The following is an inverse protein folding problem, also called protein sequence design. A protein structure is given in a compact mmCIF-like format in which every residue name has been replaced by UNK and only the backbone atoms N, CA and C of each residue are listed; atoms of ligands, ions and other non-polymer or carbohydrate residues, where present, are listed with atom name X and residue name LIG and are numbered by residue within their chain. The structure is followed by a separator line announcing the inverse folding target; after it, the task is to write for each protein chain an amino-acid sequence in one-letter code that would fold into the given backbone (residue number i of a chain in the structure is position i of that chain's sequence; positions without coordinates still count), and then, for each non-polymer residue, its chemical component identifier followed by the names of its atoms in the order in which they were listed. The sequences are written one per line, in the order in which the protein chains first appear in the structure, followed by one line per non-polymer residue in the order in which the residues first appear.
data_IF_763533729928
#
_entry.id   IF_763533729928
#
_cell.length_a   1.000
_cell.length_b   1.000
_cell.length_c   1.000
_cell.angle_alpha   90.00
_cell.angle_beta   90.00
_cell.angle_gamma   90.00
#
_symmetry.space_group_name_H-M   'P 1'
#
loop_
_entity.id
_entity.type
_entity.pdbx_description
1 polymer ?
#
# COMPACT_ATOMS: atom_id res chain seq x y z
N UNK A 1 17.88 32.05 37.13
CA UNK A 1 18.34 31.69 35.93
C UNK A 1 17.85 30.28 35.55
N UNK A 2 17.00 30.41 35.09
CA UNK A 2 15.91 29.52 34.23
C UNK A 2 16.80 28.82 33.33
N UNK A 3 16.91 27.27 33.29
CA UNK A 3 17.18 26.31 32.29
C UNK A 3 15.72 25.69 31.72
N UNK A 4 14.79 26.15 30.89
CA UNK A 4 13.79 25.61 30.42
C UNK A 4 14.04 24.27 29.75
N UNK A 5 14.75 23.28 29.39
CA UNK A 5 14.62 22.16 28.95
C UNK A 5 13.61 22.32 27.44
N UNK A 6 14.34 22.57 26.36
CA UNK A 6 12.97 22.43 25.33
C UNK A 6 13.18 21.06 24.97
N UNK A 7 11.47 20.64 25.52
CA UNK A 7 10.84 19.55 24.98
C UNK A 7 10.43 19.64 23.83
N UNK A 8 10.70 19.07 22.64
CA UNK A 8 10.30 18.92 21.08
C UNK A 8 8.67 18.31 21.75
N UNK A 9 7.98 19.77 21.15
CA UNK A 9 6.59 19.92 20.87
C UNK A 9 5.87 18.54 20.65
N UNK A 10 5.32 17.89 21.22
CA UNK A 10 4.44 16.85 20.82
C UNK A 10 3.86 17.00 20.12
N UNK A 11 3.56 16.22 18.98
CA UNK A 11 2.81 16.59 17.82
C UNK A 11 1.27 16.86 18.55
N UNK A 12 0.59 17.15 17.54
CA UNK A 12 -0.76 17.44 17.47
C UNK A 12 -1.48 16.38 17.33
N UNK A 13 -2.51 15.71 17.72
CA UNK A 13 -3.63 14.44 17.84
C UNK A 13 -3.27 14.36 16.23
N UNK A 14 -3.76 15.19 15.48
CA UNK A 14 -3.82 14.93 13.61
C UNK A 14 -2.71 14.12 12.92
N UNK A 15 -1.44 15.47 13.63
CA UNK A 15 0.07 14.97 13.11
C UNK A 15 -0.21 13.04 13.58
N UNK A 16 -0.12 12.80 14.82
CA UNK A 16 -0.50 11.27 15.49
C UNK A 16 -0.78 10.70 14.75
N UNK A 17 -2.30 10.73 14.32
CA UNK A 17 -3.07 10.20 13.78
C UNK A 17 -2.68 9.78 12.50
N UNK A 18 -2.10 10.97 11.24
CA UNK A 18 -1.72 10.81 10.00
C UNK A 18 -0.56 9.44 10.21
N UNK A 19 0.61 9.96 11.20
CA UNK A 19 1.84 9.29 10.83
C UNK A 19 1.47 7.50 11.79
N UNK A 20 0.61 7.99 12.66
CA UNK A 20 -0.40 6.34 12.50
C UNK A 20 -0.53 5.26 11.61
N UNK A 21 -1.19 5.81 10.52
CA UNK A 21 -1.91 5.49 8.83
C UNK A 21 -0.90 5.32 8.71
N UNK A 22 0.48 6.00 7.98
CA UNK A 22 1.25 6.03 7.73
C UNK A 22 0.61 6.60 6.36
N UNK A 23 0.27 7.94 6.44
CA UNK A 23 -0.10 8.57 5.22
C UNK A 23 0.53 8.48 4.14
N UNK A 24 2.20 8.41 4.13
CA UNK A 24 2.66 8.25 2.71
C UNK A 24 2.76 6.98 1.85
N UNK A 25 2.09 5.55 2.79
CA UNK A 25 1.93 4.54 1.79
C UNK A 25 0.50 4.93 1.18
N UNK A 26 -0.13 5.54 1.50
CA UNK A 26 -1.53 5.74 1.62
C UNK A 26 -1.74 6.64 -0.06
N UNK A 27 -0.80 7.41 0.07
CA UNK A 27 -0.23 8.04 -1.52
C UNK A 27 0.07 7.33 -2.43
N UNK A 28 0.93 6.30 -2.32
CA UNK A 28 1.42 5.51 -3.17
C UNK A 28 0.46 4.38 -3.92
N UNK A 29 -0.86 4.15 -3.01
CA UNK A 29 -1.84 3.11 -3.40
C UNK A 29 -2.89 3.56 -4.20
N UNK A 30 -3.03 5.23 -3.88
CA UNK A 30 -4.45 5.77 -4.40
C UNK A 30 -4.36 6.15 -5.73
N UNK A 31 -2.90 6.07 -6.65
CA UNK A 31 -2.84 5.80 -7.89
C UNK A 31 -3.20 5.06 -8.99
N UNK A 32 -3.11 3.73 -7.77
CA UNK A 32 -3.71 2.44 -9.02
C UNK A 32 -4.87 2.33 -8.59
N UNK A 33 -5.47 2.77 -7.77
CA UNK A 33 -7.17 2.26 -7.67
C UNK A 33 -7.87 3.83 -8.62
N UNK A 34 -7.44 4.99 -8.55
CA UNK A 34 -8.24 6.18 -9.57
C UNK A 34 -7.77 5.51 -10.92
N UNK A 35 -6.20 4.76 -10.74
CA UNK A 35 -6.18 4.41 -12.61
C UNK A 35 -6.98 3.65 -13.18
N UNK A 36 -7.37 2.60 -12.38
CA UNK A 36 -8.58 1.48 -12.54
C UNK A 36 -9.51 2.03 -12.82
N UNK A 37 -10.05 2.73 -12.02
CA UNK A 37 -11.20 4.07 -12.27
C UNK A 37 -11.91 4.69 -12.91
N UNK A 38 -10.40 5.33 -13.63
CA UNK A 38 -10.61 5.89 -14.71
C UNK A 38 -10.53 5.63 -16.19
N UNK A 39 -9.93 4.30 -16.29
CA UNK A 39 -10.35 2.99 -17.13
C UNK A 39 -11.69 2.52 -17.17
N UNK A 40 -12.20 2.12 -15.91
CA UNK A 40 -13.46 1.52 -15.79
C UNK A 40 -14.58 2.34 -16.30
N UNK A 41 -14.39 3.79 -16.66
CA UNK A 41 -14.84 4.65 -16.15
C UNK A 41 -14.76 5.22 -18.14
N UNK A 42 -14.02 5.07 -18.62
CA UNK A 42 -13.38 5.62 -19.64
C UNK A 42 -13.34 7.05 -19.74
N UNK A 43 -12.75 7.60 -18.81
CA UNK A 43 -11.95 8.67 -18.32
C UNK A 43 -13.22 9.44 -17.89
N UNK A 44 -14.41 8.94 -17.41
CA UNK A 44 -15.47 10.05 -17.04
C UNK A 44 -15.94 9.46 -15.68
N UNK A 45 -15.78 8.91 -15.13
CA UNK A 45 -16.45 8.52 -13.45
C UNK A 45 -17.45 9.73 -12.93
N UNK A 46 -18.44 9.10 -12.78
CA UNK A 46 -19.57 10.16 -12.15
C UNK A 46 -18.55 10.69 -10.31
N UNK A 47 -18.89 12.05 -10.52
CA UNK A 47 -18.40 12.92 -9.52
C UNK A 47 -18.81 11.97 -7.86
N UNK A 48 -20.16 11.21 -7.73
CA UNK A 48 -21.07 10.13 -6.59
C UNK A 48 -19.82 9.00 -6.44
N UNK A 49 -19.67 8.43 -7.41
CA UNK A 49 -18.49 6.88 -7.74
C UNK A 49 -17.36 7.38 -7.06
N UNK A 50 -16.59 8.56 -7.25
CA UNK A 50 -14.85 8.67 -7.03
C UNK A 50 -15.00 9.55 -6.06
N UNK A 51 -16.24 9.83 -5.33
CA UNK A 51 -16.27 10.48 -3.80
C UNK A 51 -16.51 8.97 -2.83
N UNK A 52 -17.33 8.52 -3.20
CA UNK A 52 -17.40 6.83 -2.33
C UNK A 52 -16.18 5.97 -2.23
N UNK A 53 -15.58 6.08 -4.15
CA UNK A 53 -14.39 5.41 -3.69
C UNK A 53 -13.30 5.43 -2.87
N UNK A 54 -12.80 7.28 -2.62
CA UNK A 54 -11.70 7.77 -1.97
C UNK A 54 -12.46 7.81 -0.52
N UNK A 55 -13.29 7.51 -0.11
CA UNK A 55 -13.84 7.49 0.84
C UNK A 55 -13.59 6.12 1.63
N UNK A 56 -14.32 5.12 1.04
CA UNK A 56 -13.67 3.83 0.75
C UNK A 56 -12.10 3.35 0.93
N UNK A 57 -11.56 3.98 -0.08
CA UNK A 57 -10.06 3.90 0.19
C UNK A 57 -9.31 4.21 1.41
N UNK A 58 -10.00 5.29 2.29
CA UNK A 58 -9.28 6.04 2.77
C UNK A 58 -10.00 5.28 4.66
N UNK A 59 -10.67 4.87 4.58
CA UNK A 59 -11.55 3.89 5.28
C UNK A 59 -10.79 2.58 5.51
N UNK A 60 -10.95 2.11 4.30
CA UNK A 60 -10.47 0.80 4.56
C UNK A 60 -8.77 0.89 4.87
N UNK A 61 -8.13 1.68 4.85
CA UNK A 61 -6.45 2.10 4.92
C UNK A 61 -6.67 2.31 6.26
N UNK A 62 -7.34 3.15 6.68
CA UNK A 62 -7.76 3.31 8.42
C UNK A 62 -7.59 1.94 9.12
N UNK A 63 -9.06 1.18 9.02
CA UNK A 63 -9.01 0.04 9.54
C UNK A 63 -7.95 -0.85 9.24
N UNK A 64 -7.27 -1.15 8.23
CA UNK A 64 -6.51 -2.28 8.62
C UNK A 64 -4.95 -1.70 9.13
N UNK A 65 -4.88 -0.43 9.46
CA UNK A 65 -3.47 0.16 9.98
C UNK A 65 -4.05 -0.29 10.97
N UNK A 66 -5.09 0.11 11.33
CA UNK A 66 -5.64 0.39 13.27
C UNK A 66 -5.36 -1.17 14.08
N UNK A 67 -5.87 -2.26 12.87
CA UNK A 67 -6.19 -3.45 13.25
C UNK A 67 -4.91 -4.10 13.09
N UNK A 68 -3.62 -3.70 12.51
CA UNK A 68 -2.28 -4.28 12.27
C UNK A 68 -1.86 -3.88 13.42
N UNK A 69 -2.06 -2.61 14.23
CA UNK A 69 -1.44 -2.17 15.28
C UNK A 69 -2.04 -2.46 16.97
N UNK A 70 -2.95 -3.15 16.63
CA UNK A 70 -3.96 -3.74 17.87
C UNK A 70 -3.14 -5.07 17.65
N UNK A 71 -3.26 -5.74 16.95
CA UNK A 71 -2.75 -7.47 16.71
C UNK A 71 -1.23 -7.29 16.99
N UNK A 72 -0.47 -6.24 16.39
CA UNK A 72 1.07 -6.22 16.87
C UNK A 72 1.20 -5.47 18.36
N UNK A 73 0.23 -5.07 19.11
CA UNK A 73 0.66 -4.24 19.97
C UNK A 73 1.50 -4.56 21.50
N UNK A 74 1.84 -5.72 21.68
CA UNK A 74 2.67 -5.99 22.54
C UNK A 74 4.25 -6.30 22.07
N UNK A 75 4.63 -6.72 20.88
CA UNK A 75 4.90 -6.96 19.81
C UNK A 75 6.12 -5.68 19.33
N UNK A 76 5.35 -4.86 19.12
CA UNK A 76 5.73 -3.33 18.80
C UNK A 76 6.00 -2.44 20.02
N UNK A 77 5.81 -2.88 20.96
CA UNK A 77 6.42 -2.45 22.40
C UNK A 77 7.94 -2.75 22.64
N UNK A 78 8.20 -4.01 22.51
CA UNK A 78 9.34 -4.64 22.49
C UNK A 78 10.60 -3.97 21.50
N UNK A 79 10.01 -3.73 19.95
CA UNK A 79 10.90 -3.17 18.86
C UNK A 79 11.40 -2.34 19.17
N UNK A 80 12.49 -1.46 19.33
CA UNK A 80 13.26 -0.07 19.89
C UNK A 80 12.82 0.93 18.51
N UNK A 81 12.62 0.07 16.97
CA UNK A 81 12.06 1.33 15.90
C UNK A 81 10.36 1.90 16.36
N UNK A 82 9.58 0.46 16.75
CA UNK A 82 8.25 0.96 16.92
C UNK A 82 7.85 1.19 18.19
N UNK A 83 9.08 0.74 19.20
CA UNK A 83 8.46 1.32 20.52
C UNK A 83 7.39 2.55 21.10
N UNK A 84 7.27 3.49 19.99
CA UNK A 84 6.74 5.17 20.10
C UNK A 84 5.31 4.53 19.66
N UNK A 85 4.66 3.73 18.67
CA UNK A 85 3.67 3.50 18.24
C UNK A 85 2.26 3.27 19.38
N UNK A 86 3.10 2.45 20.48
CA UNK A 86 1.98 2.37 21.29
C UNK A 86 1.07 3.81 22.12
N UNK A 87 2.14 4.91 21.99
CA UNK A 87 1.72 6.15 22.48
C UNK A 87 1.23 7.64 21.67
N UNK A 88 0.90 6.93 20.41
CA UNK A 88 0.11 7.49 19.90
C UNK A 88 -1.56 7.68 19.52
N UNK A 89 -1.97 6.11 20.48
CA UNK A 89 -3.44 6.80 20.69
C UNK A 89 -3.56 5.40 21.53
N UNK A 90 -4.84 5.58 22.46
CA UNK A 90 -4.89 4.59 23.49
C UNK A 90 -5.48 3.16 22.60
N UNK A 91 -5.66 1.92 23.45
CA UNK A 91 -6.07 0.66 22.80
C UNK A 91 -7.67 1.15 23.01
N UNK A 92 -8.39 1.50 23.76
CA UNK A 92 -9.90 1.60 23.37
C UNK A 92 -10.20 2.55 22.74
N UNK A 93 -9.60 3.52 21.96
CA UNK A 93 -9.37 5.10 20.80
C UNK A 93 -9.32 4.29 19.67
N UNK A 94 -8.09 3.00 19.97
CA UNK A 94 -7.88 2.54 18.60
C UNK A 94 -8.97 1.33 17.87
N UNK A 95 -9.62 0.78 19.07
CA UNK A 95 -10.90 -0.17 18.53
C UNK A 95 -12.48 0.95 18.42
N UNK A 96 -12.17 1.81 19.30
CA UNK A 96 -13.36 2.72 18.44
C UNK A 96 -13.11 3.20 17.06
N UNK A 97 -11.94 3.72 16.60
CA UNK A 97 -11.66 4.32 15.39
C UNK A 97 -11.23 2.77 14.21
N UNK A 98 -11.42 1.57 14.52
CA UNK A 98 -11.33 0.62 14.21
C UNK A 98 -12.56 0.47 13.68
N UNK A 99 -13.59 0.49 14.83
CA UNK A 99 -15.27 0.17 14.15
C UNK A 99 -15.75 1.14 13.52
N UNK A 100 -15.51 2.27 13.62
CA UNK A 100 -16.02 3.45 13.02
C UNK A 100 -15.66 3.53 11.41
N UNK A 101 -14.32 2.96 11.16
CA UNK A 101 -13.75 3.18 10.17
C UNK A 101 -13.97 1.67 8.89
N UNK A 102 -14.65 0.75 9.35
CA UNK A 102 -15.17 -0.38 9.35
C UNK A 102 -16.28 -0.55 9.01
N UNK A 103 -17.08 0.45 9.89
CA UNK A 103 -18.28 0.54 9.10
C UNK A 103 -18.71 1.58 8.32
N UNK A 104 -17.76 2.75 8.38
CA UNK A 104 -17.54 4.02 6.90
C UNK A 104 -17.29 3.26 5.80
N UNK A 105 -16.60 2.23 6.16
CA UNK A 105 -16.25 1.17 4.88
C UNK A 105 -17.26 0.57 3.97
N UNK A 106 -18.04 0.00 4.88
CA UNK A 106 -19.46 -1.03 4.77
C UNK A 106 -20.27 -0.15 4.00
N UNK A 107 -20.72 1.11 4.92
CA UNK A 107 -21.70 1.70 4.29
C UNK A 107 -21.29 2.69 2.93
N UNK A 108 -20.14 3.01 2.96
CA UNK A 108 -19.96 3.41 1.52
C UNK A 108 -19.87 2.69 0.18
N UNK A 109 -19.40 1.33 0.47
CA UNK A 109 -19.42 0.11 -0.44
C UNK A 109 -20.87 -0.28 -1.01
N UNK A 110 -21.87 0.06 0.16
CA UNK A 110 -23.25 -0.59 0.35
C UNK A 110 -24.20 0.31 -0.59
N UNK A 111 -23.20 1.50 -0.95
CA UNK A 111 -24.00 2.96 -1.33
C UNK A 111 -23.53 3.33 -2.86
N UNK A 112 -22.49 2.48 -3.13
CA UNK A 112 -21.60 2.49 -4.76
C UNK A 112 -23.20 1.27 -5.47
N UNK A 113 -22.87 0.00 -5.37
CA UNK A 113 -23.79 -0.64 -5.85
C UNK A 113 -24.06 -2.19 -5.31
N UNK A 114 -24.65 -3.53 -6.05
CA UNK A 114 -24.63 -4.39 -5.67
C UNK A 114 -22.80 -5.28 -5.05
N UNK A 115 -22.53 -4.95 -6.07
CA UNK A 115 -21.17 -6.12 -6.12
C UNK A 115 -20.14 -6.13 -5.26
N UNK A 116 -20.26 -4.31 -5.04
CA UNK A 116 -19.07 -3.87 -3.85
C UNK A 116 -20.26 -4.17 -2.30
N UNK A 117 -21.15 -4.00 -2.23
CA UNK A 117 -21.74 -4.36 -1.19
C UNK A 117 -20.92 -5.75 -0.67
N UNK A 118 -21.84 -6.83 -1.16
CA UNK A 118 -21.35 -8.37 -1.28
C UNK A 118 -19.72 -8.42 -1.02
N UNK A 119 -19.11 -8.04 -1.85
CA UNK A 119 -17.49 -8.12 -1.32
C UNK A 119 -16.93 -7.30 -0.58
N UNK A 120 -17.79 -6.73 -0.23
CA UNK A 120 -16.95 -5.27 1.19
C UNK A 120 -16.55 -6.33 2.38
N UNK A 121 -17.45 -7.24 2.69
CA UNK A 121 -17.01 -8.16 3.96
C UNK A 121 -15.54 -8.90 3.48
N UNK A 122 -15.48 -9.61 2.19
CA UNK A 122 -14.29 -10.49 1.42
C UNK A 122 -13.12 -9.51 1.60
N UNK A 123 -12.87 -8.67 1.09
CA UNK A 123 -12.09 -7.26 1.24
C UNK A 123 -11.36 -6.74 2.82
N UNK A 124 -12.47 -6.75 3.50
CA UNK A 124 -12.55 -6.62 4.83
C UNK A 124 -11.74 -7.77 5.16
N UNK A 125 -11.63 -8.98 5.18
CA UNK A 125 -11.11 -10.11 5.61
C UNK A 125 -9.85 -10.36 5.25
N UNK A 126 -9.59 -10.37 4.27
CA UNK A 126 -7.97 -10.20 3.21
C UNK A 126 -7.36 -8.54 3.91
N UNK A 127 -8.22 -7.60 4.02
CA UNK A 127 -7.26 -6.32 5.00
C UNK A 127 -6.96 -6.75 6.57
N UNK A 128 -7.50 -7.48 6.89
CA UNK A 128 -7.18 -7.89 8.64
C UNK A 128 -6.44 -9.17 8.11
N UNK A 129 -6.45 -10.04 7.40
CA UNK A 129 -5.47 -11.34 7.74
C UNK A 129 -4.41 -10.86 7.81
N UNK A 130 -4.16 -10.09 6.37
CA UNK A 130 -2.53 -9.78 6.10
C UNK A 130 -1.69 -9.70 7.84
N UNK A 131 -2.29 -9.03 8.83
CA UNK A 131 -1.71 -8.58 10.10
C UNK A 131 -1.29 -9.86 10.94
N UNK A 132 -1.90 -10.61 10.46
CA UNK A 132 -1.82 -11.85 11.44
C UNK A 132 -0.61 -13.18 10.68
N UNK A 133 -0.52 -12.62 9.34
CA UNK A 133 0.30 -14.12 8.68
C UNK A 133 1.49 -13.65 9.49
N UNK A 134 2.39 -13.00 9.77
CA UNK A 134 3.13 -13.19 10.53
C UNK A 134 3.58 -14.42 11.86
N UNK A 135 2.37 -14.35 12.17
CA UNK A 135 2.96 -15.59 13.05
C UNK A 135 2.90 -17.06 12.61
N UNK A 136 2.57 -17.33 11.37
CA UNK A 136 2.54 -18.88 10.60
C UNK A 136 3.06 -19.08 9.35
N UNK A 137 3.61 -17.97 9.04
CA UNK A 137 4.30 -17.66 7.22
C UNK A 137 5.31 -16.93 7.28
N UNK A 138 6.33 -17.13 6.30
CA UNK A 138 7.17 -16.43 6.34
C UNK A 138 6.84 -15.39 4.97
N UNK A 139 5.56 -15.71 4.20
CA UNK A 139 5.11 -15.32 3.16
C UNK A 139 4.21 -13.66 3.57
N UNK A 140 4.34 -13.07 4.44
CA UNK A 140 3.75 -11.85 4.86
C UNK A 140 3.49 -10.69 4.07
N UNK A 141 4.47 -10.54 3.56
CA UNK A 141 5.13 -9.49 1.92
C UNK A 141 3.36 -9.98 0.92
N UNK A 142 3.66 -11.35 0.89
CA UNK A 142 2.33 -11.16 -0.59
C UNK A 142 1.06 -10.90 0.01
N UNK A 143 0.75 -11.25 1.50
CA UNK A 143 -0.19 -11.10 1.96
C UNK A 143 -0.80 -9.84 2.03
N UNK A 144 0.06 -8.65 2.01
CA UNK A 144 0.30 -7.57 2.12
C UNK A 144 -0.07 -6.82 1.05
N UNK A 145 0.67 -7.51 -0.02
CA UNK A 145 0.54 -6.68 -1.67
C UNK A 145 -0.57 -7.52 -1.98
N UNK A 146 -1.11 -8.70 -1.71
CA UNK A 146 -2.98 -8.92 -1.67
C UNK A 146 -3.57 -8.01 -1.27
N UNK A 147 -3.62 -7.25 -0.09
CA UNK A 147 -4.76 -6.40 0.71
C UNK A 147 -4.61 -5.06 0.43
N UNK A 148 -3.25 -4.87 -0.88
CA UNK A 148 -3.29 -3.61 -1.60
C UNK A 148 -3.78 -3.72 -3.01
N UNK A 149 -3.71 -4.68 -3.48
CA UNK A 149 -4.42 -5.53 -4.88
C UNK A 149 -5.58 -5.20 -5.12
N UNK A 150 -6.27 -5.40 -4.07
CA UNK A 150 -7.90 -5.16 -3.32
C UNK A 150 -8.48 -3.97 -4.52
N UNK A 151 -7.57 -2.95 -4.14
CA UNK A 151 -8.07 -1.50 -4.26
C UNK A 151 -8.52 -1.53 -6.04
N UNK A 152 -7.47 -1.70 -6.54
CA UNK A 152 -7.70 -1.49 -8.11
C UNK A 152 -8.52 -2.41 -8.61
N UNK A 153 -9.00 -3.18 -7.93
CA UNK A 153 -9.89 -4.42 -8.21
C UNK A 153 -11.33 -3.93 -7.74
N UNK A 154 -11.30 -3.24 -6.45
CA UNK A 154 -12.64 -2.61 -5.64
C UNK A 154 -12.76 -1.24 -6.28
N UNK A 155 -11.93 -0.49 -6.99
CA UNK A 155 -12.24 0.77 -7.68
C UNK A 155 -12.96 0.52 -9.19
N UNK A 156 -12.66 -0.46 -9.67
CA UNK A 156 -13.30 -1.37 -10.39
C UNK A 156 -14.50 -1.78 -10.92
N UNK A 157 -15.08 -2.55 -9.84
CA UNK A 157 -15.87 -3.10 -9.39
C UNK A 157 -17.39 -1.50 -8.93
N UNK A 158 -16.65 -0.74 -8.12
CA UNK A 158 -17.09 0.42 -8.13
C UNK A 158 -17.47 0.89 -9.04
N UNK A 159 -16.78 1.11 -10.23
CA UNK A 159 -18.12 2.25 -11.63
C UNK A 159 -18.57 1.03 -12.77
N UNK A 160 -17.95 -0.97 -12.35
CA UNK A 160 -18.94 -1.09 -13.42
C UNK A 160 -19.66 -2.75 -13.06
N UNK A 161 -19.49 -2.66 -11.53
CA UNK A 161 -20.50 -3.46 -11.31
C UNK A 161 -20.30 -5.35 -11.52
N UNK A 162 -19.02 -5.26 -12.13
CA UNK A 162 -18.24 -6.50 -11.81
C UNK A 162 -16.71 -6.43 -11.89
N UNK A 163 -15.87 -8.16 -12.29
CA UNK A 163 -14.52 -8.04 -11.97
C UNK A 163 -14.17 -8.68 -13.67
N UNK A 164 -13.64 -7.29 -13.96
CA UNK A 164 -12.70 -7.89 -15.25
C UNK A 164 -11.40 -7.97 -15.12
N UNK A 165 -10.91 -8.62 -16.38
CA UNK A 165 -9.54 -8.67 -16.62
C UNK A 165 -8.51 -7.74 -16.23
N UNK A 166 -8.64 -6.03 -16.72
CA UNK A 166 -7.56 -5.02 -16.39
C UNK A 166 -7.46 -5.00 -14.69
N UNK A 167 -8.31 -4.90 -14.16
CA UNK A 167 -8.12 -4.88 -12.51
C UNK A 167 -7.68 -6.07 -11.74
N UNK A 168 -7.49 -7.09 -12.29
CA UNK A 168 -6.92 -8.71 -12.01
C UNK A 168 -5.31 -7.93 -12.40
N UNK A 169 -5.30 -8.33 -13.78
CA UNK A 169 -3.71 -7.63 -14.29
C UNK A 169 -3.12 -6.59 -13.01
N UNK A 170 -3.66 -5.49 -12.94
CA UNK A 170 -3.11 -4.12 -12.40
C UNK A 170 -3.24 -4.60 -10.79
N UNK A 171 -4.12 -5.40 -9.90
CA UNK A 171 -3.82 -5.87 -8.73
C UNK A 171 -2.72 -6.77 -8.90
N UNK A 172 -2.21 -7.79 -9.46
CA UNK A 172 -1.22 -8.50 -9.68
C UNK A 172 0.04 -8.08 -9.60
N UNK A 173 0.11 -7.12 -10.49
CA UNK A 173 1.07 -5.92 -10.21
C UNK A 173 1.43 -5.02 -8.97
N UNK A 174 0.51 -4.49 -8.29
CA UNK A 174 0.22 -4.12 -6.98
C UNK A 174 0.78 -4.91 -6.08
N UNK A 175 0.47 -6.21 -5.92
CA UNK A 175 0.89 -7.19 -5.37
C UNK A 175 2.04 -7.37 -5.44
N UNK A 176 2.68 -7.65 -6.72
CA UNK A 176 4.47 -7.84 -6.55
C UNK A 176 5.60 -6.38 -6.45
N UNK A 177 4.42 -5.38 -6.59
CA UNK A 177 5.55 -3.90 -6.17
C UNK A 177 4.91 -3.91 -4.98
N UNK A 178 4.14 -4.06 -3.72
CA UNK A 178 4.13 -4.22 -2.67
C UNK A 178 4.62 -5.32 -1.93
N UNK A 179 5.17 -6.41 -2.44
CA UNK A 179 6.21 -7.70 -1.36
C UNK A 179 7.51 -7.26 -2.16
N UNK A 180 7.56 -6.57 -2.85
CA UNK A 180 9.26 -5.88 -3.04
C UNK A 180 9.64 -4.80 -2.26
N UNK A 181 8.79 -4.10 -2.11
CA UNK A 181 9.03 -2.81 -1.24
C UNK A 181 9.37 -3.52 -0.01
N UNK A 182 8.48 -4.02 0.40
CA UNK A 182 7.85 -4.58 1.91
C UNK A 182 9.10 -5.00 2.25
N UNK A 183 9.72 -6.23 1.54
CA UNK A 183 10.69 -7.20 2.08
C UNK A 183 12.02 -6.30 2.12
N UNK A 184 12.28 -4.69 1.18
CA UNK A 184 13.27 -4.14 1.15
C UNK A 184 13.10 -3.36 2.78
N UNK A 185 12.14 -3.22 3.02
CA UNK A 185 11.66 -2.03 4.11
C UNK A 185 11.85 -3.44 5.60
N UNK A 186 11.71 -4.49 5.83
CA UNK A 186 11.89 -5.65 6.56
C UNK A 186 13.39 -6.32 6.50
N UNK A 187 14.32 -5.83 5.67
CA UNK A 187 15.20 -5.32 5.79
C UNK A 187 16.33 -4.91 7.06
N UNK A 188 15.01 -3.88 7.59
CA UNK A 188 15.50 -3.14 8.81
C UNK A 188 15.22 -3.61 10.27
N UNK A 189 14.47 -4.74 9.48
CA UNK A 189 13.60 -5.64 11.44
C UNK A 189 14.64 -6.85 11.15
N UNK A 190 15.67 -7.21 10.83
CA UNK A 190 16.34 -8.58 10.46
C UNK A 190 17.10 -8.73 11.99
N UNK A 191 17.41 -8.34 12.60
CA UNK A 191 17.83 -8.84 13.71
C UNK A 191 16.81 -8.48 15.01
N UNK A 192 15.74 -7.54 15.00
CA UNK A 192 14.95 -8.01 15.63
C UNK A 192 13.51 -9.10 15.36
N UNK A 193 13.51 -9.76 14.19
CA UNK A 193 13.08 -10.82 13.87
C UNK A 193 13.22 -11.98 14.17
N UNK A 194 14.99 -11.58 13.72
CA UNK A 194 15.45 -13.16 14.16
C UNK A 194 15.52 -13.54 15.60
N UNK A 195 15.91 -11.95 16.17
CA UNK A 195 15.70 -12.31 18.31
C UNK A 195 14.55 -13.33 18.36
N UNK A 196 13.52 -12.51 18.13
CA UNK A 196 11.91 -12.97 18.51
C UNK A 196 11.05 -13.58 17.81
N UNK A 197 11.59 -14.73 17.04
CA UNK A 197 11.57 -15.92 16.49
C UNK A 197 10.34 -15.79 15.21
N UNK A 198 10.07 -14.76 14.71
CA UNK A 198 8.94 -14.60 13.90
C UNK A 198 9.51 -14.19 12.37
N UNK A 199 8.49 -15.30 11.90
CA UNK A 199 8.30 -15.95 10.31
C UNK A 199 8.59 -14.37 9.39
N UNK A 200 10.13 -14.17 8.79
CA UNK A 200 10.15 -13.80 8.52
C UNK A 200 10.81 -13.94 7.24
N UNK A 201 10.70 -13.71 5.78
CA UNK A 201 11.25 -14.19 4.86
C UNK A 201 13.06 -13.97 4.70
N UNK A 202 13.18 -12.34 5.12
CA UNK A 202 14.38 -11.90 4.94
C UNK A 202 15.35 -12.19 5.86
N UNK A 203 14.77 -13.13 7.05
CA UNK A 203 15.87 -13.80 8.46
C UNK A 203 16.34 -14.79 7.49
N UNK A 204 15.02 -15.51 7.04
CA UNK A 204 15.04 -17.22 6.11
C UNK A 204 16.42 -17.00 4.95
N UNK A 205 16.04 -16.21 4.39
CA UNK A 205 16.62 -16.29 2.84
C UNK A 205 18.14 -15.25 3.29
N UNK A 206 18.41 -14.38 4.06
CA UNK A 206 19.22 -13.64 4.16
C UNK A 206 19.26 -12.10 3.27
N UNK A 207 19.20 -11.17 3.76
CA UNK A 207 19.50 -9.62 2.87
C UNK A 207 20.01 -9.42 1.80
N UNK A 208 20.68 -10.28 1.28
CA UNK A 208 21.03 -10.60 -0.25
C UNK A 208 19.64 -11.20 -1.09
N UNK A 209 19.86 -12.27 -0.95
CA UNK A 209 18.60 -12.68 -1.70
C UNK A 209 17.20 -12.16 -1.84
N UNK A 210 16.80 -11.30 -0.49
CA UNK A 210 16.00 -10.47 -0.18
C UNK A 210 15.74 -9.85 -1.20
N UNK A 211 16.92 -8.85 -1.19
CA UNK A 211 16.97 -8.02 -2.20
C UNK A 211 17.07 -8.20 -3.76
N UNK A 212 17.32 -9.67 -4.03
CA UNK A 212 17.17 -9.85 -5.54
C UNK A 212 16.14 -10.78 -5.44
N UNK A 213 15.40 -10.96 -4.51
CA UNK A 213 14.11 -11.28 -5.26
C UNK A 213 12.69 -10.06 -5.01
N UNK A 214 13.53 -8.68 -4.54
CA UNK A 214 12.48 -7.94 -4.05
C UNK A 214 12.79 -7.01 -6.22
N UNK A 215 14.20 -7.09 -6.52
CA UNK A 215 14.50 -6.81 -7.85
C UNK A 215 13.18 -7.43 -8.85
N UNK A 216 13.33 -9.12 -8.89
CA UNK A 216 12.23 -9.80 -9.40
C UNK A 216 11.41 -9.34 -9.70
N UNK A 217 10.45 -9.39 -7.76
CA UNK A 217 9.25 -8.64 -8.28
C UNK A 217 8.98 -7.34 -8.81
N UNK A 218 9.95 -6.46 -8.65
CA UNK A 218 9.46 -4.87 -8.98
C UNK A 218 9.60 -5.03 -10.89
N UNK A 219 10.47 -6.14 -10.96
CA UNK A 219 10.60 -6.21 -12.68
C UNK A 219 8.89 -6.89 -13.31
N UNK A 220 8.29 -8.23 -12.58
CA UNK A 220 7.48 -8.57 -12.51
C UNK A 220 6.16 -7.80 -12.53
N UNK A 221 6.23 -6.36 -11.14
CA UNK A 221 5.16 -5.48 -11.54
C UNK A 221 5.32 -4.60 -12.89
N UNK A 222 6.56 -4.68 -13.46
CA UNK A 222 6.69 -3.56 -14.62
C UNK A 222 5.85 -4.41 -15.72
N UNK A 223 6.33 -5.85 -15.93
CA UNK A 223 5.56 -6.82 -16.69
C UNK A 223 4.30 -6.21 -16.70
N UNK A 224 3.55 -6.13 -15.66
CA UNK A 224 1.92 -6.36 -15.75
C UNK A 224 1.27 -5.16 -15.23
N UNK A 225 2.19 -3.69 -15.34
CA UNK A 225 1.68 -3.06 -15.91
C UNK A 225 2.03 -2.27 -17.04
N UNK A 226 2.69 -2.95 -18.18
CA UNK A 226 2.99 -2.81 -19.20
C UNK A 226 1.89 -3.79 -20.42
N UNK A 227 1.23 -5.19 -19.25
CA UNK A 227 0.20 -6.20 -19.62
C UNK A 227 -1.16 -5.05 -19.40
N UNK A 228 -1.23 -4.27 -18.42
CA UNK A 228 -2.28 -3.52 -18.28
C UNK A 228 -2.71 -2.63 -19.47
N UNK A 229 -1.65 -1.94 -19.74
CA UNK A 229 -1.60 -0.86 -20.76
C UNK A 229 -2.66 -1.90 -21.87
N UNK A 230 -2.03 -2.76 -22.40
CA UNK A 230 -2.54 -3.78 -23.66
C UNK A 230 -3.89 -4.00 -23.40
N UNK A 231 -4.39 -4.59 -22.16
CA UNK A 231 -5.94 -5.34 -21.83
C UNK A 231 -6.46 -4.24 -21.44
N UNK A 232 -6.15 -2.87 -21.27
CA UNK A 232 -6.83 -1.51 -21.15
C UNK A 232 -7.04 -0.68 -22.30
N UNK A 233 -6.69 -1.53 -23.41
CA UNK A 233 -6.70 -0.64 -24.92
C UNK A 233 -5.52 0.73 -24.56
N UNK A 234 -4.73 1.16 -24.03
CA UNK A 234 -4.50 2.36 -23.57
C UNK A 234 -3.27 2.67 -24.87
N UNK A 235 -3.14 3.92 -25.00
CA UNK A 235 -2.25 4.57 -26.54
C UNK A 235 -0.59 4.15 -26.44
N UNK A 236 -0.27 5.36 -26.88
CA UNK A 236 0.93 5.64 -27.04
C UNK A 236 1.92 6.65 -25.87
N UNK A 237 0.97 7.72 -25.43
CA UNK A 237 0.99 8.27 -23.79
C UNK A 237 1.31 7.07 -23.09
N UNK A 238 0.48 6.25 -22.93
CA UNK A 238 0.64 4.89 -21.57
C UNK A 238 1.96 5.01 -22.31
N UNK A 239 1.99 4.06 -22.90
CA UNK A 239 3.54 3.01 -23.27
C UNK A 239 4.72 3.94 -23.20
N UNK A 240 4.55 5.58 -23.33
CA UNK A 240 5.91 6.13 -23.19
C UNK A 240 6.40 6.18 -21.90
N UNK A 241 5.13 6.40 -21.39
CA UNK A 241 5.60 6.39 -19.51
C UNK A 241 5.81 5.48 -19.04
N UNK A 242 5.63 4.17 -19.53
CA UNK A 242 6.52 3.20 -18.93
C UNK A 242 8.06 3.10 -19.08
N UNK A 243 8.22 4.34 -20.11
CA UNK A 243 10.03 3.77 -19.92
C UNK A 243 10.44 4.74 -19.00
N UNK A 244 9.76 5.80 -18.61
CA UNK A 244 10.03 6.36 -17.40
C UNK A 244 9.72 5.70 -15.86
N UNK A 245 8.87 4.79 -15.84
CA UNK A 245 9.00 3.93 -14.85
C UNK A 245 9.82 2.87 -14.88
N UNK A 246 10.39 2.12 -16.31
CA UNK A 246 11.83 1.68 -15.96
C UNK A 246 13.01 2.17 -15.91
N UNK A 247 13.33 3.70 -15.95
CA UNK A 247 14.03 4.58 -15.47
C UNK A 247 14.22 4.79 -13.88
N UNK A 248 12.78 4.81 -13.58
CA UNK A 248 13.33 4.65 -12.11
C UNK A 248 13.41 3.58 -11.56
N UNK A 249 12.55 2.66 -11.77
CA UNK A 249 13.31 1.39 -11.45
C UNK A 249 14.58 0.86 -11.20
N UNK A 250 15.52 0.97 -12.78
CA UNK A 250 17.02 1.44 -12.55
C UNK A 250 17.46 1.93 -11.56
N UNK A 251 16.86 3.00 -11.46
CA UNK A 251 17.68 4.42 -10.79
C UNK A 251 17.53 3.33 -9.45
N UNK A 252 16.06 3.13 -8.96
CA UNK A 252 16.24 2.49 -7.32
C UNK A 252 17.22 1.32 -7.10
N UNK A 253 17.28 0.30 -8.14
CA UNK A 253 17.73 -0.55 -7.53
C UNK A 253 19.36 -0.82 -7.69
N UNK A 254 20.15 0.13 -8.64
CA UNK A 254 21.38 0.52 -8.52
C UNK A 254 22.17 1.32 -7.56
N UNK A 255 20.56 2.20 -7.08
CA UNK A 255 20.97 3.24 -5.73
C UNK A 255 20.96 2.44 -4.52
N UNK A 256 20.52 1.55 -4.51
CA UNK A 256 20.52 0.15 -3.51
C UNK A 256 21.40 -0.31 -3.53
N UNK A 257 22.06 -0.75 -4.22
CA UNK A 257 23.48 -1.24 -4.58
C UNK A 257 24.65 -0.41 -4.12
N UNK A 258 24.60 0.71 -3.86
CA UNK A 258 26.03 1.84 -3.50
C UNK A 258 25.47 2.40 -2.56
N UNK A 259 24.47 2.50 -1.88
CA UNK A 259 23.59 3.26 -0.59
C UNK A 259 23.84 2.02 1.07
N UNK A 260 24.00 2.28 1.91
CA UNK A 260 23.53 1.54 3.01
C UNK A 260 22.39 1.23 3.43
N UNK A 261 21.73 0.74 4.22
CA UNK A 261 20.32 0.46 4.42
C UNK A 261 18.97 1.72 4.48
N UNK A 262 19.95 2.76 5.15
CA UNK A 262 19.04 4.09 5.44
C UNK A 262 19.01 4.58 3.92
N UNK A 263 19.98 5.17 2.89
CA UNK A 263 20.50 5.14 1.17
C UNK A 263 19.17 4.23 0.42
N UNK A 264 19.05 3.42 0.93
CA UNK A 264 18.48 2.23 0.11
C UNK A 264 16.81 2.53 0.51
N UNK A 265 16.21 3.01 1.51
CA UNK A 265 15.01 3.05 2.12
C UNK A 265 14.89 4.67 1.17
N UNK A 266 15.20 5.60 0.97
CA UNK A 266 14.83 6.92 0.79
C UNK A 266 14.99 6.59 -0.78
N UNK A 267 15.50 5.89 -1.50
CA UNK A 267 15.84 5.72 -2.93
C UNK A 267 14.21 5.51 -3.46
N UNK A 268 13.78 4.22 -2.45
CA UNK A 268 12.71 3.49 -3.31
C UNK A 268 11.40 3.90 -2.94
N UNK A 269 11.81 5.02 -1.39
CA UNK A 269 10.31 6.08 -1.29
C UNK A 269 9.90 6.61 -2.25
N UNK A 270 10.79 7.51 -2.55
CA UNK A 270 10.81 8.34 -3.94
C UNK A 270 10.62 7.53 -5.37
N UNK A 271 11.21 6.57 -5.58
CA UNK A 271 10.74 6.42 -6.91
C UNK A 271 9.63 5.59 -6.29
N UNK A 272 8.89 4.80 -6.09
CA UNK A 272 7.86 4.66 -5.26
C UNK A 272 6.84 5.73 -5.57
N UNK A 273 7.00 6.90 -5.13
CA UNK A 273 6.13 8.16 -5.52
C UNK A 273 5.55 8.29 -6.87
N UNK A 274 7.16 8.48 -7.40
CA UNK A 274 7.18 9.16 -9.01
C UNK A 274 6.62 7.77 -9.93
N UNK A 275 6.50 6.22 -9.40
CA UNK A 275 6.00 5.55 -10.48
C UNK A 275 4.68 5.23 -10.36
N UNK A 276 4.13 5.63 -8.91
CA UNK A 276 2.27 5.94 -9.11
C UNK A 276 1.99 7.25 -8.99
N UNK A 277 2.51 8.28 -8.93
CA UNK A 277 1.74 9.19 -9.49
C UNK A 277 2.27 9.11 -11.22
N UNK A 278 3.55 8.89 -11.79
CA UNK A 278 3.83 8.62 -13.75
C UNK A 278 2.40 8.14 -14.17
N UNK A 279 2.27 6.65 -13.32
CA UNK A 279 1.17 6.02 -13.99
C UNK A 279 -0.12 6.67 -13.67
N UNK A 280 -0.74 6.91 -13.05
CA UNK A 280 -1.79 7.77 -12.68
C UNK A 280 -1.68 8.96 -14.31
N UNK A 281 -1.05 9.72 -14.22
CA UNK A 281 -1.08 10.62 -15.13
C UNK A 281 -0.68 10.61 -16.35
N UNK A 282 0.17 9.09 -16.64
CA UNK A 282 -0.18 8.49 -18.07
C UNK A 282 -1.46 8.20 -18.39
N UNK A 283 -2.06 7.30 -17.06
CA UNK A 283 -3.69 7.00 -17.78
C UNK A 283 -4.41 7.68 -18.10
N UNK A 284 -4.45 9.43 -17.33
CA UNK A 284 -5.01 10.19 -17.45
C UNK A 284 -4.61 11.36 -18.53
N UNK A 285 -3.69 11.68 -18.82
CA UNK A 285 -3.46 11.92 -20.24
C UNK A 285 -4.08 10.99 -21.37
N UNK A 286 -3.49 10.13 -21.75
CA UNK A 286 -3.77 8.72 -22.65
C UNK A 286 -5.46 8.56 -22.98
N UNK A 287 -6.25 8.91 -21.66
CA UNK A 287 -7.54 8.61 -21.64
C UNK A 287 -8.52 10.37 -22.55
N UNK A 288 -7.65 11.32 -22.33
CA UNK A 288 -8.43 12.27 -23.05
C UNK A 288 -7.46 13.32 -23.76
N UNK A 289 -6.22 12.48 -24.64
CA UNK A 289 -5.84 12.94 -25.99
C UNK A 289 -6.18 11.93 -26.79
#
# INVERSE_FOLDING_TARGET
MSNTRNCPLTPGWVSRFLQLIRFSHTIFALPFALGALLVAANGRPSLRVLLLVLVCMVAARTAAMLFNRLVDWSSDQRNLRTASRHLLLSRPAMCAFLLASTAIFTLASVSINRATALLSPVALAILFFYSVTKRFTDATHFFLGLALAVAPAGAWIAQTGRLDIPPLVLGFGVLCWVAGFDLIYATQDYDFDRREGLHSLVVRLGIPRTLQLAQSLHLVMFCALTAFGFVARLGAIYFTAMLLVAAALLYEHRSARRLGLAGVNRAFFHSNAFVSGVFLLAIFLDLFW
#
